data_IF_508233919566
#
_entry.id   IF_508233919566
#
_cell.length_a   1.000
_cell.length_b   1.000
_cell.length_c   1.000
_cell.angle_alpha   90.00
_cell.angle_beta   90.00
_cell.angle_gamma   90.00
#
_symmetry.space_group_name_H-M   'P 1'
#
loop_
_entity.id
_entity.type
_entity.pdbx_description
1 polymer ?
#
# COMPACT_ATOMS: atom_id res chain seq x y z
N UNK A 1 10.02 18.23 -3.97
CA UNK A 1 9.31 16.90 -3.03
C UNK A 1 10.15 15.73 -2.60
N UNK A 2 10.65 15.00 -3.38
CA UNK A 2 11.34 13.83 -3.61
C UNK A 2 12.29 14.07 -2.76
N UNK A 3 13.43 15.06 -2.51
CA UNK A 3 14.58 15.75 -1.79
C UNK A 3 14.06 15.89 -0.55
N UNK A 4 13.24 16.59 -0.07
CA UNK A 4 12.80 16.56 1.64
C UNK A 4 12.32 14.76 1.93
N UNK A 5 11.27 14.15 1.32
CA UNK A 5 10.76 12.77 1.46
C UNK A 5 12.42 12.28 2.03
N UNK A 6 13.50 11.93 0.63
CA UNK A 6 14.80 11.37 1.14
C UNK A 6 15.14 11.85 2.45
N UNK A 7 15.49 13.11 2.43
CA UNK A 7 15.87 13.62 3.77
C UNK A 7 15.92 13.15 5.02
N UNK A 8 13.69 13.10 5.00
CA UNK A 8 13.45 12.27 6.03
C UNK A 8 13.74 11.22 6.63
N UNK A 9 13.73 10.51 5.19
CA UNK A 9 13.69 8.99 5.52
C UNK A 9 14.96 8.44 5.56
N UNK A 10 16.05 8.99 5.04
CA UNK A 10 17.74 8.83 5.55
C UNK A 10 17.97 9.17 6.99
N UNK A 11 17.33 10.41 7.99
CA UNK A 11 17.78 10.56 9.15
C UNK A 11 17.55 9.31 9.64
N UNK A 12 15.55 9.71 9.66
CA UNK A 12 15.19 8.32 10.28
C UNK A 12 15.89 7.28 10.48
N UNK A 13 16.40 6.65 9.33
CA UNK A 13 17.03 5.29 8.62
C UNK A 13 18.62 5.73 9.40
N UNK A 14 19.31 6.66 9.27
CA UNK A 14 20.50 6.44 9.96
C UNK A 14 20.80 7.16 11.46
N UNK A 15 19.17 7.39 12.05
CA UNK A 15 19.41 7.21 13.91
C UNK A 15 19.98 6.07 14.34
N UNK A 16 20.29 6.44 15.64
CA UNK A 16 20.25 4.99 16.42
C UNK A 16 19.54 5.01 17.30
N UNK A 17 18.85 3.71 17.42
CA UNK A 17 18.25 3.06 18.66
C UNK A 17 16.66 3.03 18.34
N UNK A 18 15.90 2.04 19.32
CA UNK A 18 14.76 1.69 19.06
C UNK A 18 13.67 2.76 18.47
N UNK A 19 13.15 2.88 17.37
CA UNK A 19 12.33 3.92 16.24
C UNK A 19 11.53 3.49 15.83
N UNK A 20 10.50 4.29 15.64
CA UNK A 20 9.09 4.25 14.76
C UNK A 20 8.54 5.21 13.83
N UNK A 21 8.62 4.77 12.61
CA UNK A 21 8.25 5.37 11.43
C UNK A 21 7.22 5.10 10.71
N UNK A 22 5.88 6.40 11.22
CA UNK A 22 4.37 5.99 10.83
C UNK A 22 3.82 6.81 9.64
N UNK A 23 3.91 6.05 8.39
CA UNK A 23 2.82 7.07 7.28
C UNK A 23 2.29 7.17 6.79
N UNK A 24 1.23 7.93 7.06
CA UNK A 24 0.02 8.11 6.60
C UNK A 24 -0.37 8.85 5.39
N UNK A 25 -1.11 8.28 4.75
CA UNK A 25 -1.32 8.51 2.91
C UNK A 25 -0.74 7.70 1.71
N UNK A 26 -0.92 8.30 0.84
CA UNK A 26 -0.59 7.16 -0.42
C UNK A 26 0.80 7.90 -0.63
N UNK A 27 1.42 6.99 -2.06
CA UNK A 27 2.49 7.62 -2.54
C UNK A 27 2.36 9.25 -3.14
N UNK A 28 0.75 9.56 -3.62
CA UNK A 28 0.53 10.67 -4.12
C UNK A 28 0.82 11.98 -2.68
N UNK A 29 0.18 11.53 -1.57
CA UNK A 29 0.61 12.62 -0.58
C UNK A 29 1.60 12.58 0.26
N UNK A 30 2.33 11.28 0.83
CA UNK A 30 3.77 11.28 1.20
C UNK A 30 4.50 9.94 0.68
N UNK A 31 5.63 10.75 0.21
CA UNK A 31 6.38 9.93 -0.86
C UNK A 31 6.80 8.93 0.06
N UNK A 32 7.01 9.49 1.15
CA UNK A 32 8.36 8.64 2.53
C UNK A 32 7.82 6.85 2.13
N UNK A 33 6.17 6.85 1.91
CA UNK A 33 5.84 5.53 1.59
C UNK A 33 6.37 4.64 0.28
N UNK A 34 6.58 5.57 -0.48
CA UNK A 34 7.68 5.06 -1.81
C UNK A 34 8.71 4.58 -1.16
N UNK A 35 9.70 5.46 -0.56
CA UNK A 35 10.73 5.05 -0.09
C UNK A 35 11.00 3.58 0.94
N UNK A 36 10.00 3.23 1.42
CA UNK A 36 9.63 2.72 2.76
C UNK A 36 9.78 1.39 1.93
N UNK A 37 8.26 1.03 0.83
CA UNK A 37 8.26 0.24 -0.12
C UNK A 37 9.60 -0.35 -0.81
N UNK A 38 10.29 0.58 -1.88
CA UNK A 38 10.80 0.25 -2.43
C UNK A 38 12.41 0.03 -2.27
N UNK A 39 12.71 0.38 -0.74
CA UNK A 39 13.82 -0.41 0.08
C UNK A 39 13.62 -2.03 0.82
N UNK A 40 12.16 -1.67 1.04
CA UNK A 40 11.83 -3.50 1.17
C UNK A 40 12.05 -4.22 -0.23
N UNK A 41 11.20 -3.67 -1.22
CA UNK A 41 11.45 -4.87 -2.24
C UNK A 41 12.72 -4.79 -2.80
N UNK A 42 13.49 -3.64 -2.71
CA UNK A 42 14.63 -3.70 -3.38
C UNK A 42 14.61 -2.95 -4.84
N UNK A 43 14.14 -2.32 -5.13
CA UNK A 43 13.39 -1.15 -6.58
C UNK A 43 13.85 0.20 -6.28
N UNK A 44 14.00 0.77 -7.13
CA UNK A 44 14.65 2.25 -7.79
C UNK A 44 12.81 3.01 -7.07
N UNK A 45 12.99 4.01 -6.16
CA UNK A 45 11.48 5.05 -5.62
C UNK A 45 11.36 5.55 -6.99
N UNK A 46 10.80 6.07 -7.00
CA UNK A 46 10.24 6.97 -8.13
C UNK A 46 10.24 6.69 -9.83
N UNK A 47 10.22 5.63 -9.88
CA UNK A 47 10.55 5.43 -11.04
C UNK A 47 9.64 4.21 -11.72
N UNK A 48 8.66 4.59 -12.76
CA UNK A 48 7.26 4.16 -13.23
C UNK A 48 7.95 2.42 -13.77
N UNK A 49 6.85 1.41 -13.15
CA UNK A 49 7.30 0.18 -13.73
C UNK A 49 5.64 -0.25 -14.37
N UNK A 50 5.31 0.89 -15.44
CA UNK A 50 4.37 0.68 -16.29
C UNK A 50 4.58 -0.06 -17.59
N UNK A 51 5.56 0.04 -17.76
CA UNK A 51 6.46 -0.24 -18.86
C UNK A 51 7.40 -1.74 -19.19
N UNK A 52 6.77 -2.08 -18.15
CA UNK A 52 7.16 -4.34 -17.45
C UNK A 52 6.66 -4.34 -18.78
N UNK A 53 7.52 -5.83 -19.44
CA UNK A 53 6.35 -6.73 -20.26
C UNK A 53 5.50 -7.65 -19.98
N UNK A 54 5.53 -7.80 -18.90
CA UNK A 54 4.87 -8.93 -17.55
C UNK A 54 4.60 -8.40 -16.33
N UNK A 55 3.81 -8.19 -15.67
CA UNK A 55 3.33 -8.29 -14.24
C UNK A 55 3.83 -8.80 -13.44
N UNK A 56 4.52 -10.07 -13.53
CA UNK A 56 5.46 -10.69 -12.81
C UNK A 56 6.70 -10.10 -12.64
N UNK A 57 7.47 -8.97 -13.56
CA UNK A 57 8.47 -8.59 -13.81
C UNK A 57 8.61 -7.28 -12.60
N UNK A 58 7.57 -6.84 -11.95
CA UNK A 58 7.43 -5.85 -11.20
C UNK A 58 8.21 -6.27 -9.73
N UNK A 59 8.79 -5.05 -9.30
CA UNK A 59 9.33 -5.19 -7.69
C UNK A 59 8.17 -5.33 -6.52
N UNK A 60 7.61 -4.78 -6.50
CA UNK A 60 6.86 -4.82 -5.18
C UNK A 60 5.27 -5.38 -5.60
N UNK A 61 4.84 -6.44 -4.62
CA UNK A 61 3.52 -7.32 -5.03
C UNK A 61 2.69 -6.18 -4.95
N UNK A 62 2.56 -5.15 -4.09
CA UNK A 62 1.37 -4.30 -4.18
C UNK A 62 1.53 -2.96 -5.25
N UNK A 63 0.49 -2.80 -6.19
CA UNK A 63 0.54 -2.00 -6.80
C UNK A 63 -1.14 -0.83 -6.67
N UNK A 64 -0.51 0.35 -7.21
CA UNK A 64 -1.85 1.04 -7.15
C UNK A 64 -2.27 1.55 -8.22
N UNK A 65 -3.13 1.23 -8.85
CA UNK A 65 -3.67 2.00 -10.23
C UNK A 65 -4.21 3.61 -10.06
N UNK A 66 -3.45 4.43 -10.53
CA UNK A 66 -4.05 5.58 -10.17
C UNK A 66 -5.58 5.38 -10.52
N UNK A 67 -6.48 6.85 -10.01
CA UNK A 67 -7.22 6.85 -11.58
C UNK A 67 -7.13 7.87 -12.39
N UNK A 68 -7.84 8.26 -13.46
CA UNK A 68 -7.23 8.51 -15.17
C UNK A 68 -7.20 10.04 -14.76
N UNK A 69 -8.08 10.85 -13.92
CA UNK A 69 -8.07 11.74 -13.93
C UNK A 69 -7.12 12.23 -12.32
N UNK A 70 -6.76 11.14 -12.00
CA UNK A 70 -5.45 12.00 -10.96
C UNK A 70 -4.51 12.22 -11.40
N UNK A 71 -3.40 13.04 -10.28
CA UNK A 71 -2.00 13.06 -10.66
C UNK A 71 -1.03 11.42 -11.23
N UNK A 72 -0.40 11.67 -12.17
CA UNK A 72 0.36 10.29 -12.36
C UNK A 72 2.04 10.46 -11.96
N UNK A 73 2.04 10.48 -10.76
CA UNK A 73 3.65 10.89 -10.61
C UNK A 73 4.57 9.32 -10.66
N UNK A 74 5.75 9.13 -11.30
CA UNK A 74 6.24 7.98 -11.23
C UNK A 74 6.56 7.56 -10.38
N UNK A 75 6.61 6.17 -9.93
CA UNK A 75 6.37 5.01 -8.94
C UNK A 75 6.85 3.91 -8.96
N UNK A 76 7.29 3.18 -7.93
CA UNK A 76 7.69 1.36 -8.33
C UNK A 76 6.83 0.79 -8.07
N UNK A 77 5.48 1.41 -7.11
CA UNK A 77 4.08 0.52 -6.70
C UNK A 77 3.15 1.48 -6.93
N UNK A 78 3.07 2.50 -8.05
CA UNK A 78 1.90 2.86 -8.34
C UNK A 78 2.17 3.19 -9.66
N UNK A 79 0.79 3.34 -10.53
CA UNK A 79 1.00 3.96 -12.20
C UNK A 79 -0.45 3.61 -12.69
N UNK A 80 -0.19 3.25 -14.37
CA UNK A 80 -1.71 3.23 -15.01
C UNK A 80 -1.42 1.57 -15.16
N UNK A 81 -0.57 0.86 -15.54
CA UNK A 81 -0.63 -0.33 -16.04
C UNK A 81 0.36 -1.32 -14.88
N UNK A 82 -0.54 -2.74 -15.02
CA UNK A 82 0.81 -3.32 -13.97
C UNK A 82 2.12 -4.40 -15.05
N UNK A 83 1.78 -3.94 -16.23
CA UNK A 83 2.65 -4.05 -16.82
C UNK A 83 2.05 -3.98 -18.39
N UNK A 84 2.32 -4.27 -19.89
CA UNK A 84 1.88 -3.96 -21.62
C UNK A 84 1.38 -5.26 -21.60
N UNK A 85 1.50 -6.62 -21.03
CA UNK A 85 0.70 -8.01 -21.39
C UNK A 85 -0.60 -7.67 -20.60
N UNK A 86 -0.96 -6.70 -19.16
CA UNK A 86 -2.47 -7.02 -18.60
C UNK A 86 -3.12 -5.62 -18.61
N UNK A 87 -4.15 -6.08 -18.55
CA UNK A 87 -5.29 -5.20 -18.93
C UNK A 87 -5.52 -4.28 -17.49
N UNK A 88 -5.58 -3.67 -16.83
CA UNK A 88 -5.43 -2.53 -15.61
C UNK A 88 -6.41 -1.69 -15.59
N UNK A 89 -7.14 -1.48 -16.61
CA UNK A 89 -8.44 -0.81 -16.37
C UNK A 89 -8.91 -0.33 -14.98
N UNK A 90 -8.94 -0.81 -14.28
CA UNK A 90 -9.73 -0.25 -12.91
C UNK A 90 -8.91 0.29 -12.04
N UNK A 91 -8.89 1.65 -11.51
CA UNK A 91 -8.41 1.73 -10.68
C UNK A 91 -8.80 1.25 -9.35
N UNK A 92 -7.52 1.05 -7.78
CA UNK A 92 -7.77 0.36 -6.58
C UNK A 92 -6.51 0.03 -6.48
N UNK A 93 -6.21 -0.50 -5.36
CA UNK A 93 -5.24 -1.36 -4.93
C UNK A 93 -5.58 -2.74 -5.64
N UNK A 94 -4.37 -3.10 -6.66
CA UNK A 94 -3.54 -4.26 -7.43
C UNK A 94 -2.58 -4.94 -5.75
N UNK A 95 -2.92 -6.45 -6.00
CA UNK A 95 -2.15 -7.35 -5.28
C UNK A 95 -2.02 -8.82 -6.32
N UNK A 96 -0.91 -8.64 -5.67
CA UNK A 96 -0.38 -10.37 -6.13
C UNK A 96 -0.81 -11.73 -5.17
N UNK A 97 -1.46 -12.54 -5.64
CA UNK A 97 -1.89 -13.71 -4.71
C UNK A 97 -1.07 -14.79 -4.64
N UNK A 98 -1.52 -15.46 -3.85
CA UNK A 98 -0.49 -17.12 -3.66
C UNK A 98 0.10 -17.63 -5.23
N UNK A 99 -1.30 -17.55 -6.00
CA UNK A 99 -1.22 -18.19 -7.38
C UNK A 99 0.01 -17.72 -8.64
N UNK A 100 0.20 -15.88 -7.83
CA UNK A 100 1.17 -15.52 -8.71
C UNK A 100 0.58 -14.80 -9.82
N UNK A 101 -1.23 -14.58 -9.21
CA UNK A 101 -1.52 -14.20 -10.56
C UNK A 101 -2.11 -12.29 -9.52
N UNK A 102 -2.30 -11.47 -10.38
CA UNK A 102 -2.84 -10.72 -9.79
C UNK A 102 -4.27 -10.26 -9.51
N UNK A 103 -4.80 -9.84 -8.20
CA UNK A 103 -6.30 -9.44 -7.86
C UNK A 103 -6.70 -7.80 -7.50
N UNK A 104 -7.40 -7.40 -7.55
CA UNK A 104 -7.69 -5.95 -7.84
C UNK A 104 -8.90 -5.58 -6.59
N UNK A 105 -8.50 -4.74 -5.39
CA UNK A 105 -9.67 -4.04 -4.54
C UNK A 105 -10.09 -2.97 -4.95
N UNK A 106 -11.14 -2.92 -6.00
CA UNK A 106 -11.09 -1.75 -6.61
C UNK A 106 -11.53 -0.28 -5.80
N UNK A 107 -11.27 1.16 -6.33
CA UNK A 107 -12.53 2.24 -5.85
C UNK A 107 -13.04 2.47 -7.07
N UNK A 108 -14.04 2.71 -6.68
CA UNK A 108 -15.19 3.17 -7.86
C UNK A 108 -16.65 4.47 -7.33
N UNK A 109 -17.60 4.16 -8.36
CA UNK A 109 -18.60 4.63 -8.44
C UNK A 109 -19.50 4.08 -7.57
N UNK A 110 -19.31 2.84 -7.36
CA UNK A 110 -20.63 1.57 -6.62
C UNK A 110 -20.13 1.40 -5.86
N UNK A 111 -19.17 2.41 -4.99
CA UNK A 111 -19.34 2.25 -3.42
C UNK A 111 -17.85 1.16 -3.05
N UNK A 112 -16.94 1.29 -3.79
CA UNK A 112 -15.91 0.11 -3.37
C UNK A 112 -14.92 1.24 -3.51
N UNK A 113 -14.13 0.65 -1.83
CA UNK A 113 -12.57 1.73 -1.51
C UNK A 113 -11.52 0.16 -1.64
N UNK A 114 -10.26 1.32 -1.52
CA UNK A 114 -9.42 -0.06 -0.52
C UNK A 114 -8.35 1.16 0.07
N UNK A 115 -7.41 -0.05 0.90
CA UNK A 115 -6.72 0.95 1.69
C UNK A 115 -5.79 -0.28 2.00
N UNK A 116 -3.86 -0.05 2.19
CA UNK A 116 -2.93 -0.69 2.40
C UNK A 116 -2.57 -0.43 3.72
N UNK A 117 -2.26 -1.21 4.92
CA UNK A 117 -1.57 -1.52 5.78
C UNK A 117 -0.37 -2.36 5.90
N UNK A 118 0.55 -1.34 5.82
CA UNK A 118 1.78 -2.51 5.39
C UNK A 118 2.82 -2.30 6.45
N UNK A 119 3.30 -2.87 7.42
CA UNK A 119 4.82 -2.64 8.04
C UNK A 119 5.73 -3.35 7.73
N UNK A 120 7.39 -3.20 8.39
CA UNK A 120 8.55 -3.56 8.70
C UNK A 120 8.56 -3.36 9.71
N UNK A 121 9.26 -4.61 10.40
CA UNK A 121 10.70 -4.13 11.74
C UNK A 121 11.36 -5.66 10.98
N UNK A 122 12.49 -4.55 11.51
CA UNK A 122 13.90 -4.62 11.15
C UNK A 122 14.61 -5.22 12.66
N UNK A 123 14.69 -5.87 13.16
CA UNK A 123 15.11 -6.44 14.64
C UNK A 123 16.76 -5.86 15.06
N UNK A 124 17.46 -6.18 13.75
CA UNK A 124 18.74 -5.69 14.20
C UNK A 124 19.01 -3.88 13.86
N UNK A 125 18.19 -3.60 13.47
CA UNK A 125 18.15 -2.17 13.58
C UNK A 125 17.32 -1.62 14.58
N UNK A 126 16.30 -2.31 15.10
CA UNK A 126 15.04 -1.49 15.94
C UNK A 126 14.74 -0.51 15.60
N UNK A 127 14.19 -0.72 13.88
CA UNK A 127 13.27 -0.07 12.90
C UNK A 127 11.98 -0.53 13.07
N UNK A 128 10.98 0.15 12.85
CA UNK A 128 9.49 -0.12 12.44
C UNK A 128 9.35 0.88 11.48
N UNK A 129 8.80 0.45 10.47
CA UNK A 129 8.51 1.16 9.30
C UNK A 129 7.20 0.96 9.29
N UNK A 130 6.08 1.75 9.01
CA UNK A 130 4.49 1.56 8.79
C UNK A 130 3.70 2.53 8.07
N UNK A 131 3.18 1.88 6.99
CA UNK A 131 2.48 2.33 5.91
C UNK A 131 1.11 2.37 6.06
N UNK A 132 -0.21 3.45 6.02
CA UNK A 132 -1.15 3.66 6.18
C UNK A 132 -2.04 4.34 5.18
N UNK A 133 -2.41 3.46 3.88
CA UNK A 133 -2.61 4.41 3.20
C UNK A 133 -3.62 3.77 2.30
N UNK A 134 -5.20 4.98 2.84
CA UNK A 134 -6.27 4.71 1.76
C UNK A 134 -5.99 4.88 0.40
N UNK A 135 -6.65 4.32 -0.71
CA UNK A 135 -6.70 4.78 -2.11
C UNK A 135 -7.44 6.11 -1.93
N UNK A 136 -8.35 6.35 -1.54
CA UNK A 136 -8.74 7.43 -1.17
C UNK A 136 -8.91 8.05 0.21
N UNK A 137 -8.74 9.72 0.15
CA UNK A 137 -9.62 9.88 1.48
C UNK A 137 -10.95 9.75 2.73
N UNK A 138 -11.72 9.17 1.80
CA UNK A 138 -12.85 8.25 2.67
C UNK A 138 -12.10 6.69 2.82
N UNK A 139 -11.34 5.94 2.24
CA UNK A 139 -10.99 4.39 2.66
C UNK A 139 -9.83 5.13 3.58
N UNK A 140 -8.99 6.15 3.63
CA UNK A 140 -8.00 6.92 5.00
C UNK A 140 -8.25 7.00 6.54
N UNK A 141 -10.05 7.73 6.11
CA UNK A 141 -11.08 8.06 7.29
C UNK A 141 -11.43 6.31 7.96
N UNK A 142 -11.99 5.89 6.98
CA UNK A 142 -12.58 4.41 7.65
C UNK A 142 -10.97 3.37 7.95
N UNK A 143 -9.87 3.57 7.79
CA UNK A 143 -9.12 2.77 7.95
C UNK A 143 -8.39 3.37 9.26
N UNK A 144 -8.74 4.32 10.17
CA UNK A 144 -8.41 4.79 11.20
C UNK A 144 -9.38 4.24 12.50
N UNK A 145 -10.57 4.17 12.00
CA UNK A 145 -11.43 3.15 12.39
C UNK A 145 -11.50 1.50 12.54
N UNK A 146 -11.53 1.16 11.57
CA UNK A 146 -10.49 -0.15 11.29
C UNK A 146 -9.25 -0.37 11.81
N UNK A 147 -8.62 0.05 12.29
CA UNK A 147 -7.29 0.05 13.26
C UNK A 147 -7.97 -0.18 14.85
N UNK A 148 -8.53 1.16 14.93
CA UNK A 148 -8.86 1.38 16.49
C UNK A 148 -9.52 -0.10 16.93
N UNK A 149 -10.87 -0.70 15.69
CA UNK A 149 -11.97 -1.61 15.88
C UNK A 149 -11.18 -3.19 16.26
N UNK A 150 -10.65 -3.23 14.99
CA UNK A 150 -9.76 -4.92 14.46
C UNK A 150 -7.98 -4.81 14.52
N UNK A 151 -7.33 -3.84 15.17
CA UNK A 151 -6.08 -3.98 15.21
C UNK A 151 -5.61 -5.54 15.25
N UNK A 152 -6.53 -6.63 15.88
CA UNK A 152 -5.77 -7.71 16.06
C UNK A 152 -5.54 -8.49 14.67
N UNK A 153 -6.27 -8.20 13.81
CA UNK A 153 -6.36 -8.79 12.43
C UNK A 153 -5.11 -8.69 11.34
N UNK A 154 -4.44 -7.15 11.78
CA UNK A 154 -3.17 -6.92 11.17
C UNK A 154 -1.94 -7.68 12.21
N UNK A 155 -2.53 -8.64 12.81
CA UNK A 155 -1.20 -9.19 13.50
C UNK A 155 -1.86 -11.01 13.27
N UNK A 156 -0.75 -11.74 13.44
CA UNK A 156 1.09 -12.05 13.00
C UNK A 156 1.03 -11.07 11.70
N UNK A 157 2.50 -10.98 11.75
CA UNK A 157 2.84 -10.38 10.56
C UNK A 157 2.69 -11.76 9.57
N UNK A 158 2.61 -11.31 8.16
CA UNK A 158 2.53 -12.35 6.88
C UNK A 158 4.12 -12.69 6.52
N UNK A 159 5.26 -12.45 7.15
CA UNK A 159 5.95 -12.83 6.92
C UNK A 159 7.20 -12.40 7.83
N UNK A 160 7.65 -13.90 8.23
CA UNK A 160 9.06 -13.88 8.83
C UNK A 160 10.24 -14.58 8.76
N UNK A 161 11.41 -13.96 9.00
CA UNK A 161 12.61 -14.03 8.37
C UNK A 161 14.02 -13.72 9.02
N UNK A 162 15.18 -14.32 9.10
CA UNK A 162 16.23 -13.49 10.07
C UNK A 162 16.15 -12.02 10.05
N UNK A 163 15.30 -11.71 10.96
CA UNK A 163 15.09 -10.89 11.91
C UNK A 163 14.25 -9.49 11.15
N UNK A 164 13.76 -9.93 10.31
CA UNK A 164 12.61 -9.07 9.44
C UNK A 164 11.06 -9.70 9.48
N UNK A 165 10.80 -8.75 10.31
CA UNK A 165 9.01 -9.11 10.42
C UNK A 165 8.31 -8.07 9.33
N UNK A 166 7.38 -8.33 8.63
CA UNK A 166 6.44 -7.70 7.80
C UNK A 166 4.88 -8.18 7.77
N UNK A 167 4.15 -7.11 7.95
CA UNK A 167 3.02 -7.12 7.90
C UNK A 167 2.46 -6.61 6.30
N UNK A 168 1.77 -7.25 5.43
CA UNK A 168 1.43 -6.63 4.42
C UNK A 168 -0.14 -7.07 4.06
N UNK A 169 -1.21 -5.93 4.20
CA UNK A 169 -2.24 -6.38 3.84
C UNK A 169 -3.20 -5.41 3.13
N UNK A 170 -4.32 -5.82 2.14
CA UNK A 170 -5.46 -4.47 1.95
C UNK A 170 -6.16 -4.97 2.28
N UNK A 171 -7.09 -3.39 2.99
CA UNK A 171 -8.51 -3.65 3.20
C UNK A 171 -9.22 -2.72 2.20
N UNK A 172 -10.38 -3.99 1.96
CA UNK A 172 -11.39 -3.68 0.69
C UNK A 172 -12.71 -3.09 1.96
N UNK A 173 -12.61 -1.70 1.56
CA UNK A 173 -14.16 -1.38 1.89
C UNK A 173 -15.72 -1.43 0.85
N UNK A 174 -16.81 -1.73 1.39
CA UNK A 174 -18.18 -1.41 0.53
C UNK A 174 -18.99 -0.68 1.32
N UNK A 175 -18.88 0.26 0.59
CA UNK A 175 -19.71 1.46 1.36
C UNK A 175 -21.24 1.44 0.48
N UNK A 176 -21.90 1.57 1.65
CA UNK A 176 -23.82 1.97 1.16
C UNK A 176 -23.80 2.85 0.04
N UNK A 177 -24.51 3.03 -1.04
CA UNK A 177 -25.18 4.00 -2.25
C UNK A 177 -25.18 5.28 -1.51
N UNK A 178 -25.00 5.93 -1.61
CA UNK A 178 -25.35 6.90 -0.81
C UNK A 178 -26.24 7.59 -1.77
N UNK A 179 -26.98 8.30 -1.29
CA UNK A 179 -28.30 9.03 -2.49
C UNK A 179 -27.77 10.62 -2.22
N UNK A 180 -26.88 11.26 -1.37
CA UNK A 180 -26.27 12.60 -2.18
C UNK A 180 -24.94 12.64 -1.43
N UNK A 181 -23.78 12.29 -2.27
CA UNK A 181 -22.37 12.07 -2.23
C UNK A 181 -21.75 13.89 -1.47
N UNK A 182 -22.55 14.63 -1.57
CA UNK A 182 -22.34 16.04 -1.17
C UNK A 182 -22.26 15.95 0.41
N UNK A 183 -22.84 15.11 0.91
CA UNK A 183 -23.00 15.27 2.93
C UNK A 183 -22.38 13.97 2.99
N UNK A 184 -21.87 12.89 2.40
CA UNK A 184 -21.24 11.87 2.80
C UNK A 184 -19.47 12.13 2.93
N UNK A 185 -18.95 13.52 2.14
CA UNK A 185 -17.85 14.06 2.42
C UNK A 185 -17.83 14.82 4.02
N UNK A 186 -19.02 15.38 4.55
CA UNK A 186 -19.16 15.81 5.85
C UNK A 186 -19.29 14.84 7.01
N UNK A 187 -19.81 13.68 6.68
CA UNK A 187 -20.18 12.77 7.71
C UNK A 187 -18.62 12.20 8.59
N UNK A 188 -19.04 12.09 9.74
CA UNK A 188 -17.61 11.22 10.47
C UNK A 188 -18.39 10.02 11.00
N UNK A 189 -19.41 9.60 10.95
CA UNK A 189 -19.81 8.32 11.59
C UNK A 189 -19.93 7.38 9.81
N UNK A 190 -18.79 7.25 8.87
CA UNK A 190 -18.79 6.53 7.73
C UNK A 190 -19.04 5.05 8.28
N UNK A 191 -19.77 4.19 7.63
CA UNK A 191 -19.87 2.73 8.43
C UNK A 191 -19.53 2.15 6.49
N UNK A 192 -18.73 0.65 6.37
CA UNK A 192 -18.26 0.47 5.03
C UNK A 192 -18.33 -1.39 5.99
N UNK A 193 -19.07 -2.28 5.11
CA UNK A 193 -18.41 -3.68 5.29
C UNK A 193 -16.97 -3.24 4.91
N UNK A 194 -16.00 -4.60 5.85
CA UNK A 194 -14.57 -4.75 5.37
C UNK A 194 -13.67 -5.74 5.56
N UNK A 195 -13.43 -6.15 4.55
CA UNK A 195 -12.80 -7.58 4.61
C UNK A 195 -10.96 -6.93 4.77
N UNK A 196 -10.40 -7.62 5.43
CA UNK A 196 -8.88 -7.26 5.37
C UNK A 196 -8.09 -8.92 4.58
N UNK A 197 -7.73 -8.65 3.60
CA UNK A 197 -6.68 -9.50 2.88
C UNK A 197 -5.37 -9.41 3.37
N UNK A 198 -4.77 -10.72 3.53
CA UNK A 198 -3.25 -10.71 4.21
C UNK A 198 -3.05 -11.37 2.66
N UNK A 199 -1.78 -10.45 2.26
CA UNK A 199 -1.01 -11.10 1.25
C UNK A 199 -0.14 -12.58 2.20
N UNK A 200 -0.07 -13.30 1.11
CA UNK A 200 0.44 -14.86 1.20
C UNK A 200 2.10 -14.68 1.88
N UNK A 201 2.82 -15.22 3.00
CA UNK A 201 4.15 -15.69 3.03
C UNK A 201 4.61 -15.28 1.93
N UNK A 202 4.26 -16.45 1.09
CA UNK A 202 5.50 -16.88 -0.47
C UNK A 202 5.47 -15.81 -1.34
N UNK A 203 4.47 -14.39 -1.44
CA UNK A 203 3.95 -13.93 -2.31
C UNK A 203 5.52 -12.86 -1.70
N UNK A 204 5.52 -12.45 -0.18
CA UNK A 204 6.39 -11.45 0.00
C UNK A 204 7.54 -12.38 -0.09
N UNK A 205 8.11 -13.84 0.20
CA UNK A 205 9.09 -13.93 0.13
C UNK A 205 9.62 -14.33 -0.91
N UNK A 206 8.84 -14.23 -2.52
CA UNK A 206 8.87 -14.33 -3.65
C UNK A 206 9.42 -12.74 -3.51
N UNK A 207 8.83 -11.67 -3.43
CA UNK A 207 9.69 -10.98 -3.76
C UNK A 207 11.00 -10.59 -2.84
N UNK A 208 11.48 -10.42 -1.85
CA UNK A 208 12.23 -10.63 -1.17
C UNK A 208 13.84 -11.03 -1.61
N UNK A 209 13.77 -12.02 -2.50
CA UNK A 209 15.15 -12.84 -3.18
C UNK A 209 15.01 -12.62 -4.88
N UNK A 210 13.74 -11.86 -5.35
CA UNK A 210 13.97 -11.13 -6.50
C UNK A 210 15.02 -9.95 -6.23
N UNK A 211 16.79 -9.99 -6.34
CA UNK A 211 17.44 -9.19 -6.24
C UNK A 211 18.15 -9.31 -7.67
#
# INVERSE_FOLDING_TARGET
VIDRSEKVYRAFSDAVGDRAMVCIGSTKSNPVVELILAETFGCAPFESQDAMNRETERSCPIFLRYRDDDPHPASCCSGLSLGRSHNTDQPGIWYETAKGKWACCPSDNQGNDAALVFYIHRESQGRLEMVLAGFSGRATRVLARTLADRAQEFWPPVYHDQGLQIGAFIVQYHFPQAENLREEILRTDLQASTEIIKLSEGVIRRRLQVK
#
